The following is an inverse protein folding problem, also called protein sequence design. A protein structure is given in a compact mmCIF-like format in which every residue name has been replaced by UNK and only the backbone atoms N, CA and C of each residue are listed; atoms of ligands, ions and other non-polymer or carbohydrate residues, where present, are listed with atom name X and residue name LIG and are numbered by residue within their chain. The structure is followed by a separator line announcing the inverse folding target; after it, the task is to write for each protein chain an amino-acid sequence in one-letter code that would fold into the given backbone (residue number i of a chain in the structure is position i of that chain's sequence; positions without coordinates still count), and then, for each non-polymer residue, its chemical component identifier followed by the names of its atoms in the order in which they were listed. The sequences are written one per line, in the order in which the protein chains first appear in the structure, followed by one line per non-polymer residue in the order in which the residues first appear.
data_IF_487549177224
#
_entry.id   IF_487549177224
#
_cell.length_a   1.000
_cell.length_b   1.000
_cell.length_c   1.000
_cell.angle_alpha   90.00
_cell.angle_beta   90.00
_cell.angle_gamma   90.00
#
_symmetry.space_group_name_H-M   'P 1'
#
loop_
_entity.id
_entity.type
_entity.pdbx_description
1 polymer ?
#
# COMPACT_ATOMS: atom_id res chain seq x y z
N UNK A 1 21.99 30.00 13.17
CA UNK A 1 21.60 29.37 11.73
C UNK A 1 20.98 27.85 11.26
N UNK A 2 20.24 27.35 12.24
CA UNK A 2 20.33 25.67 12.34
C UNK A 2 18.66 25.74 11.57
N UNK A 3 17.70 26.35 11.23
CA UNK A 3 16.67 26.12 10.56
C UNK A 3 16.70 25.87 8.87
N UNK A 4 17.58 26.52 8.37
CA UNK A 4 17.14 26.47 6.82
C UNK A 4 17.88 25.17 6.39
N UNK A 5 18.55 24.33 6.96
CA UNK A 5 19.07 22.92 6.47
C UNK A 5 18.05 22.02 6.23
N UNK A 6 16.75 21.69 7.46
CA UNK A 6 16.00 20.82 8.07
C UNK A 6 14.66 21.34 7.21
N UNK A 7 14.63 22.28 6.16
CA UNK A 7 13.44 22.53 5.21
C UNK A 7 13.77 22.10 3.95
N UNK A 8 15.24 22.16 3.55
CA UNK A 8 15.25 21.56 2.44
C UNK A 8 15.20 19.94 2.74
N UNK A 9 15.60 19.56 3.43
CA UNK A 9 15.89 17.92 3.40
C UNK A 9 14.20 17.77 3.89
N UNK A 10 13.55 18.56 3.82
CA UNK A 10 12.27 17.56 3.73
C UNK A 10 11.43 17.73 2.81
N UNK A 11 11.38 18.53 1.88
CA UNK A 11 11.29 19.05 0.24
C UNK A 11 11.54 17.77 -0.35
N UNK A 12 13.11 17.45 0.13
CA UNK A 12 13.47 16.24 -1.07
C UNK A 12 12.61 14.39 -0.56
N UNK A 13 12.61 14.67 0.92
CA UNK A 13 11.93 13.52 1.58
C UNK A 13 10.13 13.26 0.42
N UNK A 14 9.63 14.80 0.71
CA UNK A 14 7.85 14.87 -0.14
C UNK A 14 8.30 14.33 -1.63
N UNK A 15 9.47 15.09 -2.21
CA UNK A 15 9.20 14.79 -4.27
C UNK A 15 9.68 13.14 -4.37
N UNK A 16 11.08 12.72 -3.41
CA UNK A 16 10.97 10.99 -3.33
C UNK A 16 9.98 10.59 -2.59
N UNK A 17 9.01 10.56 -1.87
CA UNK A 17 7.88 9.88 -1.66
C UNK A 17 6.57 10.20 -2.85
N UNK A 18 6.35 11.16 -3.22
CA UNK A 18 5.78 11.38 -4.68
C UNK A 18 6.14 10.69 -5.86
N UNK A 19 7.85 11.03 -6.29
CA UNK A 19 8.46 9.84 -7.06
C UNK A 19 7.76 7.96 -6.42
N UNK A 20 7.87 8.20 -5.53
CA UNK A 20 8.22 6.23 -5.46
C UNK A 20 6.22 6.01 -5.50
N UNK A 21 5.65 7.14 -5.17
CA UNK A 21 3.72 7.04 -4.88
C UNK A 21 3.32 6.75 -6.65
N UNK A 22 4.12 7.76 -7.29
CA UNK A 22 4.24 7.49 -8.85
C UNK A 22 4.09 6.01 -10.03
N UNK A 23 5.29 5.70 -9.21
CA UNK A 23 6.28 4.77 -9.65
C UNK A 23 5.05 3.44 -9.20
N UNK A 24 4.47 3.54 -8.44
CA UNK A 24 3.81 2.37 -7.75
C UNK A 24 2.47 2.34 -8.17
N UNK A 25 1.75 3.83 -8.55
CA UNK A 25 0.64 3.80 -9.34
C UNK A 25 0.90 3.17 -10.90
N UNK A 26 1.80 3.49 -11.23
CA UNK A 26 2.13 2.99 -12.48
C UNK A 26 2.03 1.55 -13.07
N UNK A 27 3.13 0.77 -12.07
CA UNK A 27 3.05 -0.30 -11.94
C UNK A 27 1.87 -0.90 -11.61
N UNK A 28 1.48 -0.45 -10.44
CA UNK A 28 -0.07 -1.20 -10.41
C UNK A 28 -1.17 -1.57 -11.49
N UNK A 29 -1.00 -0.20 -11.66
CA UNK A 29 -2.19 0.05 -13.52
C UNK A 29 -1.33 -0.91 -13.97
N UNK A 30 -0.36 -1.32 -14.65
CA UNK A 30 0.19 -1.94 -15.75
C UNK A 30 -0.06 -3.38 -15.22
N UNK A 31 0.73 -3.85 -14.08
CA UNK A 31 0.24 -5.38 -13.44
C UNK A 31 -1.27 -5.59 -13.85
N UNK A 32 -2.98 -4.62 -13.22
CA UNK A 32 -3.84 -4.99 -13.12
C UNK A 32 -4.09 -5.01 -15.02
N UNK A 33 -3.66 -4.41 -16.04
CA UNK A 33 -3.57 -4.59 -17.24
C UNK A 33 -3.45 -5.49 -17.90
N UNK A 34 -1.84 -6.21 -17.74
CA UNK A 34 -1.61 -7.18 -18.12
C UNK A 34 -1.64 -8.50 -17.44
N UNK A 35 -2.33 -8.63 -16.21
CA UNK A 35 -3.05 -9.68 -15.75
C UNK A 35 -4.64 -9.90 -16.24
N UNK A 36 -5.08 -8.12 -16.67
CA UNK A 36 -6.51 -8.94 -17.22
C UNK A 36 -6.12 -9.69 -19.25
N UNK A 37 -5.20 -9.09 -19.33
CA UNK A 37 -4.80 -9.73 -20.59
C UNK A 37 -4.16 -10.95 -21.24
N UNK A 38 -3.56 -11.36 -19.98
CA UNK A 38 -3.43 -13.09 -19.68
C UNK A 38 -4.54 -13.62 -18.88
N UNK A 39 -5.52 -13.26 -18.30
CA UNK A 39 -6.45 -13.64 -17.83
C UNK A 39 -6.29 -14.23 -16.39
N UNK A 40 -4.97 -13.87 -15.91
CA UNK A 40 -4.74 -14.16 -14.49
C UNK A 40 -5.28 -13.17 -13.20
N UNK A 41 -5.93 -14.40 -12.59
CA UNK A 41 -6.68 -13.61 -11.62
C UNK A 41 -5.91 -12.87 -10.74
N UNK A 42 -6.14 -11.38 -10.12
CA UNK A 42 -5.69 -10.64 -9.34
C UNK A 42 -6.01 -10.29 -8.11
N UNK A 43 -5.26 -10.68 -6.71
CA UNK A 43 -6.43 -10.23 -5.57
C UNK A 43 -5.54 -8.90 -5.15
N UNK A 44 -7.07 -7.98 -4.46
CA UNK A 44 -7.13 -7.03 -3.70
C UNK A 44 -7.68 -6.95 -2.99
N UNK A 45 -7.13 -5.77 -2.01
CA UNK A 45 -8.45 -5.30 -0.61
C UNK A 45 -8.94 -4.20 -1.18
N UNK A 46 -9.94 -4.74 -0.77
CA UNK A 46 -11.47 -3.64 -1.15
C UNK A 46 -12.89 -3.63 -0.02
N UNK A 47 -12.38 -2.39 0.46
CA UNK A 47 -13.38 -1.96 1.78
C UNK A 47 -12.87 -3.31 2.99
N UNK A 48 -11.85 -3.23 3.13
CA UNK A 48 -11.76 -4.38 4.57
C UNK A 48 -11.53 -5.57 4.14
N UNK A 49 -12.21 -6.24 2.58
CA UNK A 49 -12.01 -7.38 2.15
C UNK A 49 -11.17 -7.79 1.62
N UNK A 50 -10.56 -8.70 1.26
CA UNK A 50 -9.88 -9.49 0.39
C UNK A 50 -10.45 -10.34 -0.80
N UNK A 51 -10.45 -9.55 -1.86
CA UNK A 51 -11.11 -10.35 -2.87
C UNK A 51 -10.27 -10.73 -4.13
N UNK A 52 -10.62 -11.97 -4.59
CA UNK A 52 -9.75 -12.22 -6.15
C UNK A 52 -11.17 -11.91 -7.38
N UNK A 53 -10.01 -10.82 -7.83
CA UNK A 53 -10.98 -10.60 -9.29
C UNK A 53 -10.01 -11.34 -10.59
N UNK A 54 -11.32 -11.76 -11.05
CA UNK A 54 -10.67 -12.57 -12.41
C UNK A 54 -10.78 -11.80 -14.17
N UNK A 55 -10.42 -12.20 -14.90
CA UNK A 55 -10.36 -11.34 -15.89
C UNK A 55 -11.89 -11.07 -16.83
N UNK A 56 -12.70 -12.35 -16.05
CA UNK A 56 -13.95 -12.36 -16.96
C UNK A 56 -15.08 -10.91 -16.08
N UNK A 57 -14.15 -10.58 -15.14
CA UNK A 57 -15.01 -9.87 -14.28
C UNK A 57 -15.76 -10.11 -13.12
N UNK A 58 -15.86 -11.74 -13.05
CA UNK A 58 -16.08 -12.16 -12.03
C UNK A 58 -15.33 -11.78 -10.62
N UNK A 59 -16.44 -11.75 -8.96
CA UNK A 59 -15.45 -11.53 -7.76
C UNK A 59 -15.49 -12.57 -6.83
N UNK A 60 -14.71 -13.20 -6.19
CA UNK A 60 -14.37 -13.72 -5.26
C UNK A 60 -14.09 -13.61 -3.99
N UNK A 61 -14.84 -13.32 -3.06
CA UNK A 61 -14.47 -13.17 -1.59
C UNK A 61 -13.84 -14.16 -0.88
N UNK A 62 -12.70 -13.76 -0.58
CA UNK A 62 -11.84 -14.91 0.07
C UNK A 62 -11.66 -14.39 1.52
N UNK A 63 -11.78 -13.31 2.22
CA UNK A 63 -11.77 -13.20 3.31
C UNK A 63 -11.64 -11.70 3.92
N UNK A 64 -12.34 -11.68 5.08
CA UNK A 64 -12.75 -10.33 5.48
C UNK A 64 -11.45 -10.29 6.16
N UNK A 65 -10.65 -8.85 6.35
CA UNK A 65 -9.78 -8.56 7.23
C UNK A 65 -9.99 -8.39 8.16
N UNK A 66 -10.07 -8.62 9.42
CA UNK A 66 -10.04 -7.82 10.79
C UNK A 66 -9.00 -7.01 11.14
N UNK A 67 -9.21 -5.74 11.61
CA UNK A 67 -8.33 -4.74 11.84
C UNK A 67 -8.27 -4.84 13.00
N UNK A 68 -6.91 -5.52 13.70
CA UNK A 68 -6.54 -5.89 15.03
C UNK A 68 -6.90 -4.68 15.47
N UNK A 69 -7.54 -4.22 16.81
CA UNK A 69 -7.38 -3.40 17.27
C UNK A 69 -5.91 -2.93 17.88
N UNK A 70 -4.81 -2.12 17.93
CA UNK A 70 -3.45 -2.09 18.67
C UNK A 70 -4.16 -1.14 19.91
N UNK A 71 -4.14 -1.59 20.62
CA UNK A 71 -4.33 -1.29 22.18
C UNK A 71 -3.23 0.26 22.23
N UNK A 72 -2.28 0.21 21.63
CA UNK A 72 -1.01 0.82 21.87
C UNK A 72 -1.04 2.60 21.33
N UNK A 73 -0.99 3.36 21.99
CA UNK A 73 -1.13 4.42 21.46
C UNK A 73 0.17 4.96 20.78
N UNK A 74 0.59 4.98 19.85
CA UNK A 74 1.94 4.97 18.73
C UNK A 74 1.84 6.84 19.15
N UNK A 75 3.10 7.13 19.56
CA UNK A 75 3.42 8.64 19.18
C UNK A 75 3.56 8.85 17.51
N UNK A 76 3.69 10.24 17.85
CA UNK A 76 4.20 10.46 16.22
C UNK A 76 5.44 10.49 16.26
N UNK A 77 6.09 9.52 15.27
CA UNK A 77 7.84 9.02 14.94
C UNK A 77 7.68 7.96 15.60
N UNK A 78 7.06 7.08 16.39
CA UNK A 78 7.08 5.59 16.50
C UNK A 78 7.70 4.82 16.00
N UNK A 79 8.86 4.03 16.25
CA UNK A 79 8.98 2.80 15.31
C UNK A 79 8.31 1.62 15.47
N UNK A 80 7.41 0.89 14.76
CA UNK A 80 6.57 -0.14 15.00
C UNK A 80 7.69 -1.08 14.68
N UNK A 81 7.95 -2.47 15.55
CA UNK A 81 8.55 -3.52 15.19
C UNK A 81 7.18 -4.48 15.39
N UNK A 82 7.37 -5.16 13.82
CA UNK A 82 6.21 -6.07 13.71
C UNK A 82 7.18 -7.63 13.93
N UNK A 83 6.89 -8.70 15.10
CA UNK A 83 7.12 -9.83 14.79
C UNK A 83 6.49 -10.71 13.51
N UNK A 84 7.15 -11.32 13.07
CA UNK A 84 6.61 -12.50 11.97
C UNK A 84 5.94 -13.47 12.85
N UNK A 85 4.86 -13.80 11.99
CA UNK A 85 4.17 -15.34 12.48
C UNK A 85 4.84 -16.03 11.95
N UNK A 86 5.29 -17.13 12.24
CA UNK A 86 5.60 -18.38 12.03
C UNK A 86 4.78 -19.41 11.86
#
# INVERSE_FOLDING_TARGET
MGNVAKSSNRLSSIMERNAVSKAAKKASSRAARISKALEIPVQVIMKGTLIEKSADGSVRTIKKIKKSPSNIKLKKGATLCLKPKG
#
